data_IF_542374494027
#
_entry.id   IF_542374494027
#
_cell.length_a   1.000
_cell.length_b   1.000
_cell.length_c   1.000
_cell.angle_alpha   90.00
_cell.angle_beta   90.00
_cell.angle_gamma   90.00
#
_symmetry.space_group_name_H-M   'P 1'
#
loop_
_entity.id
_entity.type
_entity.pdbx_description
1 polymer ?
#
# COMPACT_ATOMS: atom_id res chain seq x y z
N UNK A 1 29.58 7.08 28.29
CA UNK A 1 28.49 5.89 27.48
C UNK A 1 26.87 5.85 27.82
N UNK A 2 26.60 6.70 26.56
CA UNK A 2 25.21 7.29 26.44
C UNK A 2 24.67 6.10 25.73
N UNK A 3 23.27 5.91 26.38
CA UNK A 3 22.56 5.19 26.12
C UNK A 3 21.49 4.94 25.05
N UNK A 4 21.38 3.57 24.28
CA UNK A 4 20.35 2.80 23.45
C UNK A 4 19.95 4.47 22.80
N UNK A 5 20.38 4.07 21.57
CA UNK A 5 18.97 4.18 20.57
C UNK A 5 18.72 2.65 19.71
N UNK A 6 18.37 2.17 20.62
CA UNK A 6 17.69 0.40 19.60
C UNK A 6 16.19 0.80 19.13
N UNK A 7 16.24 1.66 18.10
CA UNK A 7 15.37 1.65 17.31
C UNK A 7 15.22 0.95 15.79
N UNK A 8 14.40 -0.15 16.85
CA UNK A 8 14.30 -1.30 16.02
C UNK A 8 12.76 -0.82 15.47
N UNK A 9 13.52 -0.79 14.13
CA UNK A 9 12.44 -0.40 13.20
C UNK A 9 11.58 -1.49 12.75
N UNK A 10 10.26 -1.57 14.00
CA UNK A 10 8.79 -2.39 13.65
C UNK A 10 8.43 -1.82 12.36
N UNK A 11 8.59 -2.61 11.15
CA UNK A 11 8.26 -2.27 9.72
C UNK A 11 6.84 -2.58 10.13
N UNK A 12 6.31 -2.08 10.49
CA UNK A 12 5.01 -2.04 10.80
C UNK A 12 4.04 -2.47 9.93
N UNK A 13 3.71 -3.84 9.85
CA UNK A 13 2.99 -4.08 8.73
C UNK A 13 1.99 -3.39 7.75
N UNK A 14 1.86 -3.23 6.52
CA UNK A 14 1.02 -2.11 6.33
C UNK A 14 -0.76 -2.18 6.64
N UNK A 15 -1.37 -1.73 6.87
CA UNK A 15 -2.88 -1.85 7.63
C UNK A 15 -3.67 -1.76 6.52
N UNK A 16 -4.51 -3.54 6.75
CA UNK A 16 -5.50 -3.50 5.79
C UNK A 16 -6.79 -2.63 5.27
N UNK A 17 -7.05 -1.49 4.88
CA UNK A 17 -7.83 -0.53 4.89
C UNK A 17 -9.59 -1.05 5.07
N UNK A 18 -9.98 -0.72 5.99
CA UNK A 18 -11.36 -0.70 6.09
C UNK A 18 -12.54 -1.18 4.50
N UNK A 19 -13.51 -2.01 4.62
CA UNK A 19 -13.84 -2.07 3.58
C UNK A 19 -13.27 -2.83 2.12
N UNK A 20 -11.85 -3.09 1.98
CA UNK A 20 -11.19 -3.83 1.26
C UNK A 20 -11.44 -5.19 0.79
N UNK A 21 -11.73 -5.09 -0.75
CA UNK A 21 -12.34 -6.11 -1.33
C UNK A 21 -11.39 -6.75 -2.47
N UNK A 22 -11.96 -8.10 -3.08
CA UNK A 22 -10.53 -8.65 -3.97
C UNK A 22 -10.91 -7.63 -5.28
N UNK A 23 -11.91 -6.90 -5.51
CA UNK A 23 -11.62 -6.03 -6.70
C UNK A 23 -10.54 -5.05 -6.40
N UNK A 24 -10.28 -4.60 -5.15
CA UNK A 24 -9.45 -4.14 -5.06
C UNK A 24 -8.14 -4.48 -5.46
N UNK A 25 -8.00 -5.21 -5.20
CA UNK A 25 -6.36 -6.20 -5.06
C UNK A 25 -6.76 -6.15 -7.01
N UNK A 26 -7.52 -7.03 -7.56
CA UNK A 26 -7.41 -7.33 -9.11
C UNK A 26 -6.97 -5.50 -9.85
N UNK A 27 -7.79 -4.45 -9.38
CA UNK A 27 -7.17 -3.59 -9.92
C UNK A 27 -5.78 -3.04 -9.48
N UNK A 28 -5.46 -3.21 -8.35
CA UNK A 28 -3.51 -2.95 -8.07
C UNK A 28 -2.90 -4.11 -8.90
N UNK A 29 -3.07 -5.65 -8.95
CA UNK A 29 -2.75 -6.09 -9.82
C UNK A 29 -2.38 -6.17 -11.14
N UNK A 30 -3.60 -5.29 -12.18
CA UNK A 30 -3.78 -4.99 -13.07
C UNK A 30 -2.55 -3.57 -13.64
N UNK A 31 -2.48 -2.85 -12.36
CA UNK A 31 -1.71 -1.75 -12.64
C UNK A 31 -0.06 -2.09 -12.27
N UNK A 32 -0.06 -3.25 -11.48
CA UNK A 32 1.52 -3.98 -11.25
C UNK A 32 1.52 -4.40 -12.30
N UNK A 33 1.02 -5.14 -13.08
CA UNK A 33 1.17 -5.96 -14.54
C UNK A 33 1.37 -5.05 -15.64
N UNK A 34 0.81 -3.72 -15.90
CA UNK A 34 1.09 -2.69 -16.46
C UNK A 34 2.51 -1.80 -16.04
N UNK A 35 3.29 -1.99 -15.33
CA UNK A 35 4.20 -1.65 -15.03
C UNK A 35 4.19 0.11 -14.09
N UNK A 36 3.32 0.21 -13.51
CA UNK A 36 2.69 1.20 -13.07
C UNK A 36 3.93 1.73 -12.06
N UNK A 37 3.89 3.07 -11.60
CA UNK A 37 4.42 3.10 -10.16
C UNK A 37 3.66 3.29 -9.24
N UNK A 38 4.03 3.05 -7.94
CA UNK A 38 3.50 2.76 -6.70
C UNK A 38 2.59 4.05 -5.87
N UNK A 39 3.05 5.36 -6.81
CA UNK A 39 2.25 6.23 -6.85
C UNK A 39 1.36 6.75 -7.29
N UNK A 40 1.42 6.70 -8.89
CA UNK A 40 0.46 6.20 -9.53
C UNK A 40 -0.70 5.51 -9.41
N UNK A 41 -0.51 4.17 -9.37
CA UNK A 41 -1.36 3.47 -8.64
C UNK A 41 -2.43 3.58 -7.29
N UNK A 42 -1.40 4.51 -6.67
CA UNK A 42 -2.01 5.24 -5.83
C UNK A 42 -3.18 5.91 -6.47
N UNK A 43 -2.86 7.14 -7.03
CA UNK A 43 -3.42 8.28 -7.04
C UNK A 43 -4.22 7.45 -8.13
N UNK A 44 -4.52 6.88 -8.87
CA UNK A 44 -5.53 5.89 -9.82
C UNK A 44 -6.63 5.44 -8.86
N UNK A 45 -6.16 4.87 -8.23
CA UNK A 45 -6.85 3.81 -6.68
C UNK A 45 -7.90 4.95 -5.76
N UNK A 46 -7.79 5.97 -5.77
CA UNK A 46 -7.83 7.06 -4.39
C UNK A 46 -9.11 7.82 -5.50
N UNK A 47 -8.78 7.86 -6.81
CA UNK A 47 -9.90 8.19 -8.29
C UNK A 47 -10.78 6.89 -8.32
N UNK A 48 -10.63 5.93 -8.79
CA UNK A 48 -11.82 4.65 -8.20
C UNK A 48 -12.62 4.24 -7.77
N UNK A 49 -11.58 4.51 -6.23
CA UNK A 49 -12.18 4.43 -4.79
C UNK A 49 -12.07 5.16 -4.01
N UNK A 50 -12.91 6.50 -4.02
CA UNK A 50 -12.24 7.24 -3.05
C UNK A 50 -12.99 7.00 -1.53
N UNK A 51 -13.84 6.13 -1.48
CA UNK A 51 -13.93 5.86 -0.09
C UNK A 51 -13.23 5.03 0.61
N UNK A 52 -11.91 4.31 0.02
CA UNK A 52 -11.06 3.43 0.77
C UNK A 52 -10.00 4.12 0.93
N UNK A 53 -9.34 4.91 1.74
CA UNK A 53 -7.88 5.43 2.17
C UNK A 53 -6.93 4.03 2.44
N UNK A 54 -6.22 4.58 1.63
CA UNK A 54 -4.67 3.64 1.55
C UNK A 54 -3.42 4.37 1.49
N UNK A 55 -2.78 3.64 2.38
CA UNK A 55 -1.44 4.32 2.38
C UNK A 55 -0.49 3.93 1.41
N UNK A 56 0.34 4.55 1.11
CA UNK A 56 1.50 3.96 -0.13
C UNK A 56 2.20 2.50 -0.05
N UNK A 57 2.73 2.53 1.62
CA UNK A 57 3.13 1.11 1.89
C UNK A 57 2.00 -0.09 1.80
N UNK A 58 0.51 0.21 1.84
CA UNK A 58 -0.72 -0.57 2.19
C UNK A 58 -0.12 -1.30 -0.07
N UNK A 59 -0.55 -0.04 -0.62
CA UNK A 59 -0.24 -0.51 -2.25
C UNK A 59 0.77 -1.50 -2.58
N UNK A 60 2.62 -1.02 -2.57
CA UNK A 60 3.53 -0.82 -2.66
C UNK A 60 3.44 -2.97 -1.90
N UNK A 61 3.19 -3.16 -0.75
CA UNK A 61 2.85 -4.70 -0.25
C UNK A 61 1.91 -5.34 -1.44
N UNK A 62 0.73 -4.92 -2.05
CA UNK A 62 0.44 -5.99 -2.79
C UNK A 62 0.18 -5.47 -4.09
N UNK A 63 1.77 -4.90 -4.98
CA UNK A 63 2.02 -4.84 -6.09
C UNK A 63 2.86 -6.23 -6.02
N UNK A 64 3.77 -5.88 -4.75
CA UNK A 64 4.83 -7.45 -4.71
C UNK A 64 3.98 -8.20 -3.72
N UNK A 65 2.73 -8.85 -3.86
CA UNK A 65 2.16 -10.39 -3.84
C UNK A 65 1.10 -10.70 -4.32
#
# INVERSE_FOLDING_TARGET
MSAARNANASATKPTRPNGWTAKHDAFIRGCASNHEDVNSTKILFETEFPNIPVSKAWIQSRMNA
#
